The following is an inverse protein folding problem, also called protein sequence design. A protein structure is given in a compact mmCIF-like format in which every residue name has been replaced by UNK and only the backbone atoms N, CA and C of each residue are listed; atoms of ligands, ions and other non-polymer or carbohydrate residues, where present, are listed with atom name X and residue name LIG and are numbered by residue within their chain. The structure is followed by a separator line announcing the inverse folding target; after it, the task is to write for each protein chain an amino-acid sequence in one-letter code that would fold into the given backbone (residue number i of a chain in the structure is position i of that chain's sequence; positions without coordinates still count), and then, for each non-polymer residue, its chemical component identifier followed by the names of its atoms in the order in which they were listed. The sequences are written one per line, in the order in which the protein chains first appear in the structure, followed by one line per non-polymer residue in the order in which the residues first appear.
data_IF_211591364581
#
_entry.id   IF_211591364581
#
_cell.length_a   1.000
_cell.length_b   1.000
_cell.length_c   1.000
_cell.angle_alpha   90.00
_cell.angle_beta   90.00
_cell.angle_gamma   90.00
#
_symmetry.space_group_name_H-M   'P 1'
#
loop_
_entity.id
_entity.type
_entity.pdbx_description
1 polymer ?
#
# COMPACT_ATOMS: atom_id res chain seq x y z
N UNK A 1 -88.97 30.67 53.05
CA UNK A 1 -88.51 29.41 52.94
C UNK A 1 -87.68 29.64 51.42
N UNK A 2 -86.47 29.82 52.07
CA UNK A 2 -85.17 29.53 50.39
C UNK A 2 -83.89 30.26 51.36
N UNK A 3 -82.89 29.47 50.54
CA UNK A 3 -81.14 30.36 50.45
C UNK A 3 -79.83 29.92 51.54
N UNK A 4 -79.41 28.77 51.15
CA UNK A 4 -77.91 28.60 51.99
C UNK A 4 -77.60 28.41 52.74
N UNK A 5 -75.58 28.24 53.16
CA UNK A 5 -75.16 27.23 52.27
C UNK A 5 -74.80 25.69 53.12
N UNK A 6 -73.40 24.95 52.62
CA UNK A 6 -72.21 24.63 52.25
C UNK A 6 -72.29 23.03 52.30
N UNK A 7 -70.52 23.05 51.61
CA UNK A 7 -69.57 21.92 51.98
C UNK A 7 -69.92 21.22 50.93
N UNK A 8 -68.52 21.00 50.04
CA UNK A 8 -67.97 20.02 49.01
C UNK A 8 -66.45 19.93 49.17
N UNK A 9 -65.76 19.19 49.58
CA UNK A 9 -64.39 18.98 49.87
C UNK A 9 -63.44 18.41 48.70
N UNK A 10 -62.82 19.01 47.86
CA UNK A 10 -62.12 18.29 47.23
C UNK A 10 -60.98 17.59 48.17
N UNK A 11 -60.38 16.63 46.91
CA UNK A 11 -59.55 15.73 47.58
C UNK A 11 -57.89 16.66 47.15
N UNK A 12 -57.13 16.11 48.39
CA UNK A 12 -55.37 16.41 48.65
C UNK A 12 -54.58 15.90 47.13
N UNK A 13 -54.50 16.75 46.45
CA UNK A 13 -53.20 16.69 45.47
C UNK A 13 -51.74 16.71 46.56
N UNK A 14 -51.16 15.83 45.96
CA UNK A 14 -49.45 15.81 46.90
C UNK A 14 -48.51 16.32 46.01
N UNK A 15 -47.89 17.05 46.86
CA UNK A 15 -47.00 18.24 45.93
C UNK A 15 -45.42 17.75 46.10
N UNK A 16 -45.09 16.95 44.77
CA UNK A 16 -44.04 16.94 44.88
C UNK A 16 -43.24 17.68 43.56
N UNK A 17 -43.32 19.20 43.64
CA UNK A 17 -42.98 20.26 42.77
C UNK A 17 -41.64 20.22 43.40
N UNK A 18 -40.72 19.97 41.58
CA UNK A 18 -39.38 20.23 41.18
C UNK A 18 -38.51 21.45 42.70
N UNK A 19 -37.46 20.81 42.89
CA UNK A 19 -36.96 21.79 44.01
C UNK A 19 -35.78 22.21 43.07
N UNK A 20 -36.11 23.51 42.84
CA UNK A 20 -35.22 24.45 42.22
C UNK A 20 -34.74 25.37 42.68
N UNK A 21 -34.19 24.99 43.89
CA UNK A 21 -33.25 25.77 45.03
C UNK A 21 -31.59 25.64 44.64
N UNK A 22 -31.10 25.27 43.72
CA UNK A 22 -29.56 25.36 44.17
C UNK A 22 -28.99 25.42 42.49
N UNK A 23 -28.34 25.72 41.56
CA UNK A 23 -27.35 26.02 40.85
C UNK A 23 -26.31 25.67 41.21
N UNK A 24 -26.07 24.53 41.44
CA UNK A 24 -24.50 23.97 41.58
C UNK A 24 -23.40 24.41 41.01
N UNK A 25 -22.52 25.31 40.76
CA UNK A 25 -21.79 26.13 40.00
C UNK A 25 -20.35 24.80 39.72
N UNK A 26 -20.72 24.06 40.94
CA UNK A 26 -19.55 23.16 40.45
C UNK A 26 -19.43 21.55 39.88
N UNK A 27 -20.97 21.32 39.36
CA UNK A 27 -21.05 20.25 38.75
C UNK A 27 -21.31 20.84 37.13
N UNK A 28 -21.70 22.06 36.23
CA UNK A 28 -21.46 22.55 35.15
C UNK A 28 -20.03 22.84 34.98
N UNK A 29 -19.19 22.94 36.35
CA UNK A 29 -17.69 23.30 35.99
C UNK A 29 -16.33 22.20 35.61
N UNK A 30 -17.46 20.97 36.60
CA UNK A 30 -17.01 19.64 37.05
C UNK A 30 -16.98 19.23 35.33
N UNK A 31 -18.56 19.01 35.21
CA UNK A 31 -18.98 18.65 33.29
C UNK A 31 -17.56 19.52 32.14
N UNK A 32 -17.60 20.41 32.47
CA UNK A 32 -17.06 21.27 30.92
C UNK A 32 -15.17 21.21 31.14
N UNK A 33 -14.93 21.15 32.44
CA UNK A 33 -13.55 20.25 32.81
C UNK A 33 -13.41 18.86 32.66
N UNK A 34 -14.56 17.84 32.64
CA UNK A 34 -14.18 16.74 32.05
C UNK A 34 -14.18 16.84 30.88
N UNK A 35 -15.86 17.19 30.45
CA UNK A 35 -15.49 17.42 28.47
C UNK A 35 -14.36 18.07 28.26
N UNK A 36 -13.77 19.15 28.56
CA UNK A 36 -12.56 19.31 28.21
C UNK A 36 -11.24 18.12 28.10
N UNK A 37 -11.10 17.95 29.24
CA UNK A 37 -10.39 16.78 29.06
C UNK A 37 -10.46 15.91 28.21
N UNK A 38 -11.35 15.08 28.36
CA UNK A 38 -12.04 14.14 27.61
C UNK A 38 -11.89 14.45 25.94
N UNK A 39 -12.20 15.86 25.83
CA UNK A 39 -12.46 16.02 24.05
C UNK A 39 -11.10 16.73 24.00
N UNK A 40 -10.11 17.15 24.44
CA UNK A 40 -8.71 17.49 24.42
C UNK A 40 -8.05 15.85 24.45
N UNK A 41 -8.46 14.67 24.70
CA UNK A 41 -7.61 13.40 24.74
C UNK A 41 -8.36 12.83 23.56
N UNK A 42 -9.51 13.08 22.96
CA UNK A 42 -10.52 12.68 22.23
C UNK A 42 -9.61 13.35 20.81
N UNK A 43 -9.58 14.27 21.02
CA UNK A 43 -8.99 14.76 19.64
C UNK A 43 -7.76 14.37 19.50
N UNK A 44 -6.62 14.18 20.47
CA UNK A 44 -5.42 13.85 20.25
C UNK A 44 -5.22 12.81 19.69
N UNK A 45 -5.98 11.63 19.82
CA UNK A 45 -6.07 10.12 19.89
C UNK A 45 -7.03 10.26 18.19
N UNK A 46 -8.00 11.18 18.18
CA UNK A 46 -8.50 11.40 16.87
C UNK A 46 -7.27 11.29 15.73
N UNK A 47 -6.79 12.65 15.78
CA UNK A 47 -5.91 13.31 15.22
C UNK A 47 -4.88 12.29 14.74
N UNK A 48 -3.98 11.55 16.19
CA UNK A 48 -3.07 10.27 15.50
C UNK A 48 -3.27 9.48 14.88
N UNK A 49 -4.93 8.63 14.79
CA UNK A 49 -5.16 7.85 14.19
C UNK A 49 -5.44 8.10 12.94
N UNK A 50 -6.11 9.22 12.72
CA UNK A 50 -6.36 10.12 11.49
C UNK A 50 -4.85 10.01 10.16
N UNK A 51 -4.17 10.65 11.25
CA UNK A 51 -2.83 10.81 10.45
C UNK A 51 -1.53 9.09 10.17
N UNK A 52 -1.89 8.92 11.17
CA UNK A 52 -1.12 7.23 11.28
C UNK A 52 -1.56 6.03 9.83
N UNK A 53 -3.37 6.58 9.61
CA UNK A 53 -3.74 5.40 8.50
C UNK A 53 -3.85 6.52 7.26
N UNK A 54 -3.72 7.68 6.99
CA UNK A 54 -3.50 8.22 5.89
C UNK A 54 -1.65 7.93 5.40
N UNK A 55 -1.16 7.95 6.60
CA UNK A 55 0.42 7.51 6.00
C UNK A 55 0.58 5.67 5.23
N UNK A 56 -0.28 5.18 6.11
CA UNK A 56 -0.37 3.73 5.99
C UNK A 56 -1.14 3.45 4.39
N UNK A 57 -2.13 4.36 4.14
CA UNK A 57 -3.08 4.04 2.81
C UNK A 57 -1.95 4.28 1.92
N UNK A 58 -0.99 5.52 1.93
CA UNK A 58 0.13 6.18 0.99
C UNK A 58 1.04 4.73 0.69
N UNK A 59 1.53 4.44 2.11
CA UNK A 59 3.14 3.39 1.84
C UNK A 59 2.06 2.32 1.32
N UNK A 60 0.97 2.08 1.73
CA UNK A 60 0.27 0.32 0.82
C UNK A 60 0.55 0.25 -0.51
N UNK A 61 -0.24 1.62 -1.00
CA UNK A 61 -0.50 1.94 -2.58
C UNK A 61 0.59 1.80 -3.30
N UNK A 62 2.15 2.75 -2.40
CA UNK A 62 2.92 2.59 -3.06
C UNK A 62 4.18 1.19 -3.29
N UNK A 63 3.89 0.80 -1.78
CA UNK A 63 4.66 -1.06 -1.56
C UNK A 63 3.85 -1.68 -2.28
N UNK A 64 2.30 -1.49 -3.28
CA UNK A 64 1.73 -2.52 -4.08
C UNK A 64 2.73 -2.23 -5.15
N UNK A 65 2.50 -1.20 -5.61
CA UNK A 65 2.93 -0.77 -7.26
C UNK A 65 4.66 -1.28 -6.96
N UNK A 66 5.11 -0.72 -6.28
CA UNK A 66 6.72 -1.60 -6.04
C UNK A 66 6.71 -2.58 -6.03
N UNK A 67 6.15 -3.87 -4.93
CA UNK A 67 6.09 -5.15 -5.41
C UNK A 67 5.77 -5.61 -6.77
N UNK A 68 4.49 -5.07 -7.63
CA UNK A 68 4.39 -4.98 -8.77
C UNK A 68 5.63 -4.90 -9.60
N UNK A 69 6.33 -3.85 -9.73
CA UNK A 69 7.36 -3.56 -10.72
C UNK A 69 8.33 -5.15 -10.64
N UNK A 70 8.86 -4.92 -9.21
CA UNK A 70 9.69 -6.14 -8.82
C UNK A 70 9.33 -7.38 -8.67
N UNK A 71 7.98 -7.78 -8.71
CA UNK A 71 7.37 -8.90 -9.47
C UNK A 71 7.63 -9.25 -10.94
N UNK A 72 7.30 -8.17 -11.77
CA UNK A 72 7.71 -8.31 -13.29
C UNK A 72 8.81 -8.40 -13.66
N UNK A 73 9.85 -7.68 -13.20
CA UNK A 73 11.28 -7.67 -13.28
C UNK A 73 11.54 -9.32 -12.59
N UNK A 74 11.38 -9.59 -12.12
CA UNK A 74 11.67 -11.46 -11.48
C UNK A 74 11.07 -12.26 -12.56
N UNK A 75 9.50 -12.05 -12.89
CA UNK A 75 9.01 -12.69 -13.51
C UNK A 75 9.73 -12.99 -15.14
N UNK A 76 9.98 -11.83 -15.57
CA UNK A 76 10.66 -11.80 -17.12
C UNK A 76 12.35 -12.04 -16.74
N UNK A 77 12.73 -12.49 -15.92
CA UNK A 77 13.77 -13.28 -15.82
C UNK A 77 13.50 -14.78 -15.77
N UNK A 78 12.46 -15.17 -14.79
CA UNK A 78 12.46 -16.58 -14.63
C UNK A 78 11.72 -17.12 -15.67
N UNK A 79 11.12 -16.08 -16.55
CA UNK A 79 10.90 -16.88 -17.79
C UNK A 79 11.53 -16.45 -19.24
N UNK A 80 12.87 -15.87 -19.01
CA UNK A 80 14.48 -16.05 -19.68
C UNK A 80 14.72 -17.56 -19.60
N UNK A 81 14.69 -17.84 -17.96
CA UNK A 81 15.55 -19.17 -18.28
C UNK A 81 14.52 -20.15 -18.41
N UNK A 82 13.44 -20.10 -18.26
CA UNK A 82 12.06 -20.96 -18.56
C UNK A 82 12.40 -21.58 -20.20
N UNK A 83 12.53 -19.97 -20.38
CA UNK A 83 12.04 -20.15 -22.37
C UNK A 83 13.82 -21.28 -22.42
N UNK A 84 14.92 -21.17 -22.31
CA UNK A 84 15.84 -21.57 -22.52
C UNK A 84 16.06 -23.11 -21.49
N UNK A 85 15.42 -23.77 -20.46
CA UNK A 85 15.19 -25.15 -20.15
C UNK A 85 14.65 -25.19 -21.38
N UNK A 86 13.62 -24.47 -21.88
CA UNK A 86 12.37 -25.55 -22.53
C UNK A 86 13.14 -26.09 -24.12
N UNK A 87 14.35 -24.93 -24.15
CA UNK A 87 14.87 -25.14 -25.23
C UNK A 87 15.75 -26.69 -25.68
N UNK A 88 16.25 -26.58 -24.53
CA UNK A 88 17.48 -27.51 -24.04
C UNK A 88 16.82 -28.86 -23.82
N UNK A 89 15.50 -29.42 -23.37
CA UNK A 89 14.84 -30.39 -22.92
C UNK A 89 14.84 -31.66 -24.36
N UNK A 90 14.32 -31.00 -25.27
CA UNK A 90 14.31 -31.86 -26.51
C UNK A 90 15.78 -32.18 -26.69
N UNK A 91 16.61 -31.46 -26.76
CA UNK A 91 17.96 -32.05 -26.70
C UNK A 91 18.89 -32.93 -25.70
N UNK A 92 18.05 -32.95 -24.90
CA UNK A 92 18.77 -33.49 -23.74
C UNK A 92 18.45 -35.32 -24.20
N UNK A 93 16.82 -35.07 -24.91
CA UNK A 93 16.45 -36.73 -25.09
C UNK A 93 16.82 -37.59 -26.39
N UNK A 94 17.12 -36.74 -27.51
CA UNK A 94 17.80 -37.67 -28.40
C UNK A 94 19.43 -37.70 -28.01
N UNK A 95 20.07 -39.01 -29.13
CA UNK A 95 21.30 -38.81 -29.28
C UNK A 95 21.65 -37.66 -30.69
N UNK A 96 22.51 -36.94 -29.60
CA UNK A 96 22.76 -35.84 -30.66
C UNK A 96 24.00 -35.68 -31.62
N UNK A 97 23.55 -35.32 -32.85
CA UNK A 97 25.22 -35.29 -33.50
C UNK A 97 25.43 -34.01 -33.02
N UNK A 98 27.21 -34.00 -33.63
CA UNK A 98 28.23 -33.43 -33.33
C UNK A 98 27.65 -31.31 -33.83
N UNK A 99 26.95 -31.12 -34.09
CA UNK A 99 26.43 -29.71 -34.92
C UNK A 99 25.59 -29.40 -33.67
N UNK A 100 24.68 -30.48 -33.07
CA UNK A 100 23.72 -30.09 -32.10
C UNK A 100 23.93 -30.23 -30.04
N UNK A 101 25.16 -31.05 -30.78
CA UNK A 101 25.99 -30.61 -29.32
C UNK A 101 26.83 -29.34 -28.93
N UNK A 102 27.68 -28.63 -30.01
CA UNK A 102 27.92 -27.79 -29.75
C UNK A 102 26.85 -26.55 -29.53
N UNK A 103 25.85 -26.41 -30.16
CA UNK A 103 24.53 -25.47 -29.75
C UNK A 103 24.09 -26.23 -28.31
N UNK A 104 24.14 -27.41 -27.70
CA UNK A 104 23.66 -27.74 -26.51
C UNK A 104 24.76 -26.81 -25.37
N UNK A 105 25.66 -27.50 -25.86
CA UNK A 105 26.47 -26.65 -24.35
C UNK A 105 26.40 -24.84 -24.65
N UNK A 106 26.12 -24.17 -26.16
CA UNK A 106 26.31 -23.01 -25.76
C UNK A 106 24.99 -22.87 -25.46
N UNK A 107 23.78 -22.88 -25.00
CA UNK A 107 22.53 -22.94 -23.94
C UNK A 107 22.72 -23.19 -22.56
N UNK A 108 23.42 -24.15 -22.71
CA UNK A 108 24.12 -24.81 -21.15
C UNK A 108 24.63 -23.83 -20.44
N UNK A 109 25.92 -22.67 -21.20
CA UNK A 109 26.43 -21.70 -20.92
C UNK A 109 25.60 -20.17 -20.71
N UNK A 110 24.73 -20.01 -21.58
CA UNK A 110 23.50 -19.55 -21.40
C UNK A 110 22.64 -19.42 -20.07
N UNK A 111 22.14 -20.93 -19.96
CA UNK A 111 21.33 -21.24 -18.96
C UNK A 111 22.09 -20.54 -17.76
N UNK A 112 23.41 -20.88 -17.45
CA UNK A 112 24.26 -20.93 -16.28
C UNK A 112 24.50 -19.45 -16.04
N UNK A 113 24.66 -18.65 -17.17
CA UNK A 113 24.61 -17.26 -17.23
C UNK A 113 23.34 -16.61 -16.59
N UNK A 114 22.25 -16.84 -17.27
CA UNK A 114 21.11 -16.17 -16.98
C UNK A 114 20.71 -16.93 -15.40
N UNK A 115 21.08 -18.07 -15.10
CA UNK A 115 20.97 -18.45 -13.66
C UNK A 115 21.08 -17.46 -12.20
N UNK A 116 22.78 -16.98 -12.91
CA UNK A 116 23.45 -16.35 -11.66
C UNK A 116 22.80 -15.42 -12.00
N UNK A 117 22.58 -14.18 -13.15
CA UNK A 117 21.93 -12.94 -13.20
C UNK A 117 20.85 -12.85 -12.46
N UNK A 118 19.74 -13.91 -12.66
CA UNK A 118 18.43 -14.20 -11.89
C UNK A 118 18.83 -14.17 -9.96
N UNK A 119 19.42 -14.81 -10.04
CA UNK A 119 20.23 -14.72 -8.48
C UNK A 119 20.48 -13.84 -7.76
N UNK A 120 21.47 -12.81 -8.69
CA UNK A 120 21.80 -11.93 -8.39
C UNK A 120 20.46 -10.76 -7.98
N UNK A 121 19.56 -10.54 -9.02
CA UNK A 121 17.98 -10.15 -9.00
C UNK A 121 17.33 -10.43 -7.84
N UNK A 122 17.41 -11.74 -7.01
CA UNK A 122 16.99 -12.05 -6.05
C UNK A 122 17.61 -11.58 -5.62
N UNK A 123 18.18 -11.13 -5.26
CA UNK A 123 19.06 -10.94 -4.02
C UNK A 123 19.04 -9.35 -3.42
N UNK A 124 19.02 -8.40 -4.93
CA UNK A 124 19.09 -7.22 -4.65
C UNK A 124 17.74 -6.28 -4.40
N UNK A 125 16.85 -7.27 -5.25
CA UNK A 125 15.48 -6.71 -5.70
C UNK A 125 14.53 -7.95 -4.36
N UNK A 126 15.18 -8.60 -3.05
CA UNK A 126 14.34 -8.54 -2.07
C UNK A 126 14.31 -7.49 -1.11
N UNK A 127 12.67 -7.96 -0.59
CA UNK A 127 11.87 -6.71 0.02
C UNK A 127 12.53 -5.92 1.02
N UNK A 128 13.50 -6.88 1.55
CA UNK A 128 14.64 -6.20 2.75
C UNK A 128 15.46 -4.82 2.29
N UNK A 129 15.98 -5.24 0.53
CA UNK A 129 16.97 -4.01 0.08
C UNK A 129 16.19 -3.00 -0.41
N UNK A 130 14.96 -3.76 -1.34
CA UNK A 130 13.71 -2.60 -1.92
C UNK A 130 13.62 -1.70 -0.52
N UNK A 131 12.45 -2.31 -0.01
CA UNK A 131 12.63 -0.98 1.56
C UNK A 131 13.40 -1.16 2.08
N UNK A 132 14.49 -0.87 2.26
CA UNK A 132 15.72 -0.77 3.06
C UNK A 132 15.69 0.39 3.72
N UNK A 133 16.83 0.85 4.72
CA UNK A 133 16.89 2.41 5.35
C UNK A 133 17.84 2.58 4.07
N UNK A 134 18.13 2.65 2.72
CA UNK A 134 19.09 3.33 1.73
C UNK A 134 17.93 4.54 1.39
N UNK A 135 17.06 3.59 1.10
CA UNK A 135 15.80 4.23 0.42
C UNK A 135 14.64 4.89 1.15
N UNK A 136 14.81 4.09 2.13
CA UNK A 136 13.14 4.79 3.15
C UNK A 136 14.51 5.05 4.37
N UNK A 137 12.99 6.28 4.80
CA UNK A 137 13.69 7.12 6.16
C UNK A 137 12.98 6.32 7.59
N UNK A 138 13.18 6.58 8.73
CA UNK A 138 12.84 6.25 9.87
C UNK A 138 11.16 6.27 9.81
N UNK A 139 10.90 7.62 9.36
CA UNK A 139 9.40 7.94 9.63
C UNK A 139 8.52 7.26 8.11
N UNK A 140 9.32 6.45 7.25
CA UNK A 140 8.64 5.80 6.04
C UNK A 140 8.65 6.49 5.01
N UNK A 141 8.98 7.47 4.72
CA UNK A 141 9.11 8.53 3.68
C UNK A 141 10.15 7.82 3.01
N UNK A 142 10.00 7.97 1.69
CA UNK A 142 10.73 7.55 0.44
C UNK A 142 11.93 8.45 -0.20
N UNK A 143 13.45 8.32 -0.16
CA UNK A 143 14.19 9.16 -0.34
C UNK A 143 14.67 9.73 -1.74
N UNK A 144 14.50 8.87 -2.66
CA UNK A 144 14.31 9.37 -3.77
C UNK A 144 13.06 10.03 -4.43
N UNK A 145 13.51 10.81 -5.65
CA UNK A 145 12.22 11.76 -6.08
C UNK A 145 12.39 12.92 -5.19
N UNK A 146 12.94 14.06 -5.03
CA UNK A 146 12.87 15.26 -4.15
C UNK A 146 12.95 16.39 -5.05
N UNK A 147 12.69 15.99 -6.38
CA UNK A 147 12.58 17.44 -7.49
C UNK A 147 11.18 17.25 -8.02
N UNK A 148 10.60 18.23 -7.14
CA UNK A 148 8.91 18.52 -7.60
C UNK A 148 8.83 19.44 -8.73
N UNK A 149 9.16 18.63 -9.83
CA UNK A 149 8.95 19.23 -11.54
C UNK A 149 7.39 19.85 -11.44
N UNK A 150 6.82 20.67 -10.66
CA UNK A 150 5.93 21.68 -10.97
C UNK A 150 4.19 20.87 -11.20
N UNK A 151 4.30 19.52 -11.38
CA UNK A 151 3.21 18.71 -11.58
C UNK A 151 2.86 17.91 -10.60
N UNK A 152 1.58 17.05 -10.92
CA UNK A 152 1.69 15.58 -9.75
C UNK A 152 2.25 14.58 -10.08
N UNK A 153 3.16 13.96 -9.32
CA UNK A 153 4.39 13.23 -9.78
C UNK A 153 3.36 11.87 -9.40
N UNK A 154 3.01 11.20 -10.20
CA UNK A 154 2.54 9.56 -10.10
C UNK A 154 3.24 8.98 -9.26
N UNK A 155 2.47 7.73 -8.56
CA UNK A 155 3.31 6.94 -7.52
C UNK A 155 3.90 5.81 -8.47
N UNK A 156 3.67 5.85 -9.74
CA UNK A 156 4.57 4.94 -10.96
C UNK A 156 5.41 5.41 -11.40
N UNK A 157 5.31 6.98 -11.34
CA UNK A 157 6.51 8.43 -11.61
C UNK A 157 7.74 8.19 -10.45
N UNK A 158 6.86 7.90 -9.65
CA UNK A 158 8.17 7.74 -8.31
C UNK A 158 9.06 6.14 -8.22
N UNK A 159 8.37 5.37 -8.31
CA UNK A 159 8.85 3.73 -8.18
C UNK A 159 9.86 3.67 -9.85
N UNK A 160 9.56 4.47 -10.64
CA UNK A 160 10.34 3.97 -12.12
C UNK A 160 11.91 4.90 -11.61
N UNK A 161 12.13 5.68 -10.87
CA UNK A 161 12.82 6.29 -10.05
C UNK A 161 13.54 5.70 -8.94
N UNK A 162 13.07 4.50 -8.68
CA UNK A 162 13.55 3.77 -7.39
C UNK A 162 15.00 3.41 -8.28
N UNK A 163 16.32 3.35 -7.62
CA UNK A 163 17.43 2.81 -8.16
C UNK A 163 17.77 1.77 -8.33
N UNK A 164 17.31 0.63 -7.70
CA UNK A 164 17.47 -0.53 -7.82
C UNK A 164 16.21 -1.10 -9.34
N UNK A 165 14.79 -0.39 -9.13
CA UNK A 165 14.21 -0.71 -10.00
C UNK A 165 14.65 -0.49 -11.69
N UNK A 166 15.24 0.91 -11.64
CA UNK A 166 16.16 1.51 -12.91
C UNK A 166 17.23 0.56 -13.33
N UNK A 167 18.02 0.24 -12.31
CA UNK A 167 19.45 -0.98 -12.76
C UNK A 167 18.85 -2.08 -13.47
N UNK A 168 17.45 -2.97 -12.57
CA UNK A 168 17.32 -4.03 -12.86
C UNK A 168 16.38 -3.83 -14.10
N UNK A 169 15.53 -2.74 -14.20
CA UNK A 169 14.76 -2.50 -15.98
C UNK A 169 15.98 -2.50 -17.18
N UNK A 170 16.68 -1.78 -16.64
CA UNK A 170 17.83 -1.86 -17.68
C UNK A 170 18.38 -2.98 -17.97
N UNK A 171 18.77 -3.71 -17.02
CA UNK A 171 19.34 -5.30 -17.12
C UNK A 171 18.47 -6.50 -17.91
N UNK A 172 17.44 -6.30 -17.65
CA UNK A 172 15.99 -7.19 -18.34
C UNK A 172 16.27 -6.73 -19.53
N UNK A 173 15.78 -5.10 -19.78
CA UNK A 173 15.89 -5.02 -21.37
C UNK A 173 16.42 -5.43 -22.36
N UNK A 174 17.95 -5.01 -21.70
CA UNK A 174 19.50 -5.61 -22.59
C UNK A 174 19.14 -7.42 -22.51
N UNK A 175 18.80 -7.94 -21.87
CA UNK A 175 18.74 -9.04 -21.72
C UNK A 175 17.50 -9.77 -22.78
N UNK A 176 16.26 -9.20 -22.86
CA UNK A 176 15.58 -9.20 -23.91
C UNK A 176 15.78 -9.03 -25.49
N UNK A 177 16.47 -7.71 -25.54
CA UNK A 177 16.85 -7.46 -26.85
C UNK A 177 18.01 -8.32 -27.25
N UNK A 178 18.71 -8.86 -26.53
CA UNK A 178 20.08 -9.97 -26.65
C UNK A 178 19.45 -11.36 -27.50
N UNK A 179 17.86 -11.65 -26.99
CA UNK A 179 17.40 -12.76 -27.08
C UNK A 179 16.36 -12.32 -28.05
N UNK A 180 16.49 -11.17 -28.88
CA UNK A 180 15.30 -10.59 -29.74
C UNK A 180 13.59 -11.27 -28.70
N UNK A 181 13.54 -10.44 -27.88
CA UNK A 181 12.03 -10.94 -26.75
C UNK A 181 11.49 -9.11 -27.00
N UNK A 182 10.28 -9.23 -27.43
CA UNK A 182 9.39 -8.28 -27.44
C UNK A 182 8.95 -8.31 -26.18
N UNK A 183 9.23 -6.91 -25.00
CA UNK A 183 8.54 -7.31 -23.85
C UNK A 183 7.83 -5.73 -23.82
N UNK A 184 6.26 -6.79 -23.75
CA UNK A 184 5.25 -5.76 -23.52
C UNK A 184 4.60 -4.58 -22.22
N UNK A 185 5.16 -3.54 -22.34
CA UNK A 185 5.21 -2.81 -21.05
C UNK A 185 3.70 -2.09 -20.85
N UNK A 186 3.06 -3.34 -20.79
CA UNK A 186 1.15 -2.49 -20.36
C UNK A 186 0.86 -3.54 -19.13
N UNK A 187 1.61 -3.52 -18.11
CA UNK A 187 0.35 -3.70 -17.22
C UNK A 187 -0.08 -2.12 -16.75
N UNK A 188 -1.00 -1.43 -18.07
CA UNK A 188 -1.92 -0.85 -17.79
C UNK A 188 -2.92 -1.06 -16.90
N UNK A 189 -3.16 -0.22 -15.35
CA UNK A 189 -3.97 -0.64 -14.19
C UNK A 189 -4.98 0.11 -14.91
N UNK A 190 -6.37 -0.47 -15.72
CA UNK A 190 -7.44 0.49 -15.59
C UNK A 190 -7.98 0.49 -14.02
N UNK A 191 -7.77 2.13 -13.80
CA UNK A 191 -8.21 2.62 -12.64
C UNK A 191 -9.87 2.63 -12.35
N UNK A 192 -10.26 1.43 -11.83
CA UNK A 192 -11.38 1.18 -11.42
C UNK A 192 -12.01 1.76 -10.55
N UNK A 193 -11.46 3.07 -9.87
CA UNK A 193 -12.10 4.18 -9.30
C UNK A 193 -13.11 5.27 -9.78
N UNK A 194 -14.64 4.79 -10.39
CA UNK A 194 -15.77 5.40 -10.24
C UNK A 194 -16.68 4.67 -9.78
N UNK A 195 -16.35 4.47 -8.40
CA UNK A 195 -17.84 4.05 -8.27
C UNK A 195 -18.54 5.31 -7.67
N UNK A 196 -19.63 5.79 -8.44
CA UNK A 196 -20.58 7.00 -9.04
C UNK A 196 -21.51 6.73 -8.03
N UNK A 197 -20.56 8.38 -7.28
CA UNK A 197 -21.89 9.23 -6.47
C UNK A 197 -23.53 8.95 -7.20
N UNK A 198 -24.30 8.22 -7.22
CA UNK A 198 -25.18 8.63 -7.28
C UNK A 198 -26.75 7.89 -6.27
N UNK A 199 -27.01 8.47 -5.25
CA UNK A 199 -28.38 8.67 -4.91
C UNK A 199 -28.48 9.80 -3.69
#
# INVERSE_FOLDING_TARGET
MAIHPSSVQNPAYDDDYYDTSTPYPSSTLRLASKHTTEGYRDGITASKQQFIQEGFDEGYILGAALGLKVGGLLGILDGIVGTIYGLLHPLDKKNVDSKSSEYKDVLKEQLKRQQKVRETAKQELALEKVFGRDYFGEDGVWKWAAEEEDGEMTFDDIILQHPLIVKWGDIVNKQAEELGLDLKDDVEFEDEGNAGDDS
#
